data_IF_813308710524
#
_entry.id   IF_813308710524
#
_cell.length_a   1.000
_cell.length_b   1.000
_cell.length_c   1.000
_cell.angle_alpha   90.00
_cell.angle_beta   90.00
_cell.angle_gamma   90.00
#
_symmetry.space_group_name_H-M   'P 1'
#
loop_
_entity.id
_entity.type
_entity.pdbx_description
1 polymer ?
#
# COMPACT_ATOMS: atom_id res chain seq x y z
N UNK A 1 69.77 -61.13 -98.38
CA UNK A 1 70.61 -60.24 -97.33
C UNK A 1 69.40 -59.26 -97.35
N UNK A 2 68.41 -59.59 -95.70
CA UNK A 2 67.92 -59.10 -95.39
C UNK A 2 67.62 -58.24 -94.30
N UNK A 3 66.92 -56.98 -94.22
CA UNK A 3 66.63 -55.83 -93.35
C UNK A 3 67.46 -54.69 -94.05
N UNK A 4 66.57 -53.21 -93.84
CA UNK A 4 65.83 -52.51 -92.97
C UNK A 4 64.51 -51.98 -94.00
N UNK A 5 63.56 -52.28 -93.55
CA UNK A 5 62.53 -51.33 -93.41
C UNK A 5 62.00 -50.09 -92.55
N UNK A 6 62.42 -49.14 -92.89
CA UNK A 6 62.19 -48.32 -92.34
C UNK A 6 60.54 -47.70 -92.41
N UNK A 7 60.06 -48.05 -90.72
CA UNK A 7 58.61 -47.98 -91.05
C UNK A 7 57.84 -46.93 -91.35
N UNK A 8 57.00 -47.45 -92.76
CA UNK A 8 56.47 -46.42 -93.65
C UNK A 8 55.48 -45.11 -93.14
N UNK A 9 55.53 -45.12 -91.66
CA UNK A 9 54.89 -44.33 -90.90
C UNK A 9 55.24 -44.46 -89.07
N UNK A 10 55.31 -43.56 -88.10
CA UNK A 10 55.81 -43.67 -87.35
C UNK A 10 54.83 -42.46 -85.89
N UNK A 11 54.02 -42.50 -85.33
CA UNK A 11 53.62 -41.84 -84.72
C UNK A 11 54.64 -41.64 -83.44
N UNK A 12 55.02 -40.15 -82.86
CA UNK A 12 55.74 -39.51 -82.07
C UNK A 12 55.30 -40.44 -80.48
N UNK A 13 55.96 -40.37 -79.06
CA UNK A 13 55.21 -40.19 -78.42
C UNK A 13 54.48 -39.28 -78.15
N UNK A 14 53.51 -39.42 -77.49
CA UNK A 14 52.46 -38.29 -76.80
C UNK A 14 53.23 -37.16 -76.03
N UNK A 15 53.13 -35.97 -76.40
CA UNK A 15 54.10 -34.49 -75.85
C UNK A 15 53.25 -34.45 -74.42
N UNK A 16 53.80 -33.66 -73.60
CA UNK A 16 53.01 -33.44 -71.98
C UNK A 16 51.78 -32.70 -72.38
N UNK A 17 51.19 -32.69 -71.18
CA UNK A 17 49.89 -32.49 -71.18
C UNK A 17 49.69 -31.25 -70.96
N UNK A 18 49.23 -30.28 -72.09
CA UNK A 18 49.45 -29.02 -71.74
C UNK A 18 47.71 -28.33 -70.96
N UNK A 19 48.03 -28.60 -70.16
CA UNK A 19 46.65 -28.60 -69.20
C UNK A 19 46.62 -26.85 -68.03
N UNK A 20 45.85 -26.08 -68.54
CA UNK A 20 45.64 -24.62 -68.38
C UNK A 20 44.12 -24.70 -67.26
N UNK A 21 43.86 -23.45 -66.90
CA UNK A 21 42.64 -23.26 -65.96
C UNK A 21 42.87 -23.46 -64.79
N UNK A 22 41.21 -22.57 -64.15
CA UNK A 22 41.37 -23.29 -62.76
C UNK A 22 41.01 -25.07 -62.50
N UNK A 23 41.49 -24.74 -61.18
CA UNK A 23 41.74 -26.24 -60.81
C UNK A 23 40.46 -26.74 -60.60
N UNK A 24 40.07 -28.15 -60.90
CA UNK A 24 38.58 -28.52 -60.39
C UNK A 24 38.35 -28.64 -59.22
N UNK A 25 39.14 -28.69 -57.93
CA UNK A 25 38.90 -28.17 -56.60
C UNK A 25 39.46 -26.61 -55.96
N UNK A 26 38.70 -25.94 -54.92
CA UNK A 26 39.41 -25.09 -55.19
C UNK A 26 39.93 -25.20 -53.50
N UNK A 27 40.35 -26.42 -53.03
CA UNK A 27 41.71 -26.36 -51.92
C UNK A 27 41.53 -28.21 -51.72
N UNK A 28 42.88 -28.65 -51.32
CA UNK A 28 43.11 -29.88 -51.57
C UNK A 28 43.59 -30.15 -52.44
N UNK A 29 43.71 -31.48 -53.08
CA UNK A 29 43.99 -31.95 -54.56
C UNK A 29 42.97 -31.79 -55.37
N UNK A 30 42.98 -31.32 -56.67
CA UNK A 30 42.64 -31.46 -58.16
C UNK A 30 42.83 -32.29 -59.18
N UNK A 31 42.18 -31.06 -60.55
CA UNK A 31 42.93 -31.70 -61.70
C UNK A 31 42.57 -30.38 -62.64
N UNK A 32 43.56 -30.31 -63.45
CA UNK A 32 43.34 -29.29 -64.47
C UNK A 32 43.44 -29.96 -65.38
N UNK A 33 42.59 -29.65 -66.84
CA UNK A 33 42.18 -30.36 -67.70
C UNK A 33 43.10 -29.73 -68.77
N UNK A 34 43.46 -31.14 -70.05
CA UNK A 34 43.76 -30.64 -71.25
C UNK A 34 43.97 -31.27 -72.45
N UNK A 35 44.92 -31.06 -73.37
CA UNK A 35 45.38 -31.99 -74.43
C UNK A 35 46.61 -32.32 -74.11
N UNK A 36 47.11 -33.47 -74.76
CA UNK A 36 48.23 -33.69 -75.43
C UNK A 36 48.43 -34.43 -76.77
N UNK A 37 48.86 -33.49 -77.31
CA UNK A 37 49.44 -33.88 -79.41
C UNK A 37 50.58 -34.87 -79.24
N UNK A 38 50.45 -35.77 -80.47
CA UNK A 38 51.93 -36.17 -81.26
C UNK A 38 51.49 -36.12 -82.38
N UNK A 39 52.88 -36.18 -83.19
CA UNK A 39 53.15 -35.86 -84.22
C UNK A 39 53.43 -36.94 -85.51
N UNK A 40 53.06 -36.97 -86.76
CA UNK A 40 53.10 -38.25 -87.27
C UNK A 40 54.00 -37.78 -88.33
N UNK A 41 55.00 -38.72 -88.31
CA UNK A 41 56.20 -38.95 -89.25
C UNK A 41 56.06 -39.80 -89.87
N UNK A 42 56.02 -39.15 -91.52
CA UNK A 42 55.43 -39.64 -93.30
C UNK A 42 56.88 -40.28 -94.17
N UNK A 43 57.28 -41.42 -93.94
CA UNK A 43 58.42 -41.63 -94.78
C UNK A 43 57.44 -41.51 -96.12
N UNK A 44 58.68 -41.85 -97.12
CA UNK A 44 58.18 -42.65 -98.93
C UNK A 44 57.43 -43.39 -99.12
N UNK A 45 55.78 -43.61 -98.60
CA UNK A 45 55.17 -44.37 -98.36
C UNK A 45 53.60 -44.20 -98.02
N UNK A 46 52.70 -45.49 -98.34
CA UNK A 46 51.39 -45.15 -97.84
C UNK A 46 50.99 -45.04 -96.23
N UNK A 47 50.52 -43.91 -96.03
CA UNK A 47 50.59 -43.17 -95.09
C UNK A 47 49.22 -43.87 -94.36
N UNK A 48 48.73 -44.42 -94.97
CA UNK A 48 47.27 -45.69 -94.44
C UNK A 48 47.54 -46.27 -93.01
N UNK A 49 48.48 -47.03 -92.87
CA UNK A 49 48.77 -47.30 -91.89
C UNK A 49 48.76 -47.01 -90.19
N UNK A 50 49.07 -45.35 -90.16
CA UNK A 50 49.31 -44.75 -89.04
C UNK A 50 48.23 -44.33 -88.86
N UNK A 51 46.56 -45.00 -88.39
CA UNK A 51 44.94 -44.46 -88.09
C UNK A 51 45.03 -43.97 -86.69
N UNK A 52 44.61 -43.23 -86.79
CA UNK A 52 44.43 -42.76 -84.95
C UNK A 52 44.92 -41.44 -84.28
N UNK A 53 43.84 -40.73 -83.40
CA UNK A 53 44.55 -38.86 -83.37
C UNK A 53 45.19 -38.45 -82.94
N UNK A 54 45.89 -37.29 -83.29
CA UNK A 54 47.20 -36.31 -82.88
C UNK A 54 46.94 -35.70 -81.48
N UNK A 55 45.86 -35.89 -81.14
CA UNK A 55 45.34 -35.20 -80.00
C UNK A 55 44.75 -35.44 -79.23
N UNK A 56 45.02 -35.93 -77.92
CA UNK A 56 44.21 -36.74 -76.63
C UNK A 56 43.62 -35.75 -75.46
N UNK A 57 43.09 -36.32 -74.70
CA UNK A 57 42.26 -35.38 -73.33
C UNK A 57 43.34 -35.95 -72.47
N UNK A 58 43.58 -35.25 -71.48
CA UNK A 58 44.54 -35.16 -70.56
C UNK A 58 44.33 -34.20 -69.28
N UNK A 59 45.13 -34.43 -68.44
CA UNK A 59 44.72 -34.07 -67.16
C UNK A 59 46.11 -33.81 -66.34
N UNK A 60 46.65 -32.53 -65.62
CA UNK A 60 46.93 -32.74 -64.33
C UNK A 60 47.26 -32.56 -62.87
N UNK A 61 47.61 -33.05 -62.01
CA UNK A 61 47.15 -33.21 -60.86
C UNK A 61 47.47 -31.19 -60.24
N UNK A 62 46.66 -30.37 -59.63
CA UNK A 62 47.01 -29.06 -58.85
C UNK A 62 46.72 -29.62 -57.34
N UNK A 63 47.23 -28.67 -56.78
CA UNK A 63 47.28 -28.46 -55.10
C UNK A 63 46.77 -27.25 -54.91
N UNK A 64 46.15 -27.14 -54.22
CA UNK A 64 45.27 -25.66 -53.65
C UNK A 64 45.54 -25.97 -52.02
N UNK A 65 45.73 -24.74 -51.21
CA UNK A 65 45.47 -25.25 -49.71
C UNK A 65 44.92 -25.92 -49.09
N UNK A 66 45.30 -26.36 -48.08
CA UNK A 66 44.04 -27.74 -47.19
C UNK A 66 42.55 -27.24 -47.27
N UNK A 67 42.16 -28.11 -47.85
CA UNK A 67 40.45 -27.98 -47.37
C UNK A 67 40.54 -27.82 -45.63
N UNK A 68 39.78 -26.57 -45.19
CA UNK A 68 39.50 -26.38 -43.86
C UNK A 68 38.26 -26.84 -43.57
N UNK A 69 37.87 -26.76 -42.52
CA UNK A 69 36.11 -27.18 -41.89
C UNK A 69 35.74 -25.73 -40.85
N UNK A 70 34.57 -25.32 -41.53
CA UNK A 70 33.71 -24.38 -40.56
C UNK A 70 32.53 -24.90 -40.37
N UNK A 71 31.83 -24.53 -39.31
CA UNK A 71 30.54 -24.98 -38.68
C UNK A 71 29.61 -23.86 -39.55
N UNK A 72 28.63 -24.16 -39.76
CA UNK A 72 27.16 -23.35 -39.74
C UNK A 72 26.82 -22.67 -38.79
N UNK A 73 25.57 -21.52 -38.75
CA UNK A 73 25.22 -21.30 -37.30
C UNK A 73 24.24 -22.04 -37.08
N UNK A 74 24.04 -22.32 -35.78
CA UNK A 74 22.67 -23.54 -35.36
C UNK A 74 21.83 -22.81 -35.54
N UNK A 75 20.67 -23.74 -36.32
CA UNK A 75 19.32 -23.88 -36.35
C UNK A 75 18.57 -23.48 -35.34
N UNK A 76 17.33 -22.95 -35.90
CA UNK A 76 16.39 -22.80 -34.75
C UNK A 76 16.09 -24.14 -34.12
N UNK A 77 15.54 -23.68 -32.75
CA UNK A 77 15.60 -25.22 -32.05
C UNK A 77 14.16 -25.50 -32.39
N UNK A 78 14.03 -26.90 -32.30
CA UNK A 78 12.83 -27.19 -32.83
C UNK A 78 12.68 -28.05 -31.64
N UNK A 79 11.55 -27.52 -30.70
CA UNK A 79 11.00 -27.93 -29.75
C UNK A 79 9.94 -29.32 -30.04
N UNK A 80 10.53 -30.07 -28.79
CA UNK A 80 9.90 -31.40 -29.02
C UNK A 80 9.69 -31.95 -27.08
N UNK A 81 8.76 -32.28 -26.69
CA UNK A 81 8.26 -32.55 -25.24
C UNK A 81 6.81 -31.78 -24.90
N UNK A 82 6.64 -32.26 -23.83
CA UNK A 82 5.65 -31.14 -22.78
C UNK A 82 6.23 -29.92 -22.30
N UNK A 83 5.28 -29.02 -22.10
CA UNK A 83 6.22 -27.62 -21.04
C UNK A 83 6.01 -28.14 -19.76
N UNK A 84 7.34 -27.55 -18.99
CA UNK A 84 7.72 -28.25 -17.27
C UNK A 84 6.51 -27.49 -16.76
N UNK A 85 5.68 -26.19 -17.14
CA UNK A 85 5.06 -26.61 -16.26
C UNK A 85 3.51 -25.80 -17.39
N UNK A 86 2.30 -26.06 -17.30
CA UNK A 86 0.56 -25.82 -17.60
C UNK A 86 0.63 -24.82 -17.71
N UNK A 87 0.90 -23.82 -16.78
CA UNK A 87 0.81 -22.66 -16.68
C UNK A 87 1.66 -21.39 -16.36
N UNK A 88 1.97 -20.27 -16.67
CA UNK A 88 2.52 -19.24 -16.91
C UNK A 88 4.26 -19.64 -16.81
N UNK A 89 5.02 -19.17 -16.71
CA UNK A 89 6.57 -19.18 -17.26
C UNK A 89 6.84 -20.75 -17.46
N UNK A 90 6.72 -21.42 -18.92
CA UNK A 90 7.41 -22.61 -18.64
C UNK A 90 8.44 -23.01 -20.26
N UNK A 91 9.45 -24.22 -19.72
CA UNK A 91 10.33 -24.02 -20.96
C UNK A 91 9.82 -25.60 -21.48
N UNK A 92 10.13 -25.98 -22.35
CA UNK A 92 10.12 -27.22 -23.08
C UNK A 92 11.41 -27.46 -23.80
N UNK A 93 11.59 -28.64 -23.94
CA UNK A 93 12.88 -29.08 -24.26
C UNK A 93 13.47 -29.30 -26.26
N UNK A 94 14.08 -29.46 -26.41
CA UNK A 94 14.43 -29.23 -28.12
C UNK A 94 15.52 -29.54 -28.79
N UNK A 95 15.87 -29.39 -29.83
CA UNK A 95 17.14 -30.24 -30.61
C UNK A 95 17.48 -28.93 -31.73
N UNK A 96 18.34 -28.90 -31.92
CA UNK A 96 19.10 -27.85 -32.40
C UNK A 96 20.28 -28.21 -33.40
N UNK A 97 20.65 -28.27 -34.72
CA UNK A 97 21.39 -28.88 -35.58
C UNK A 97 22.38 -27.59 -36.25
N UNK A 98 23.51 -28.33 -36.54
CA UNK A 98 24.35 -26.93 -37.66
C UNK A 98 24.98 -27.90 -38.52
N UNK A 99 25.39 -27.62 -39.43
CA UNK A 99 26.24 -28.62 -40.89
C UNK A 99 27.74 -27.60 -40.59
N UNK A 100 28.06 -29.21 -41.00
CA UNK A 100 29.73 -29.48 -41.53
C UNK A 100 29.82 -28.36 -43.01
N UNK A 101 30.63 -27.63 -43.20
CA UNK A 101 30.65 -26.33 -44.49
C UNK A 101 32.85 -26.77 -45.14
N UNK A 102 33.02 -27.73 -46.23
CA UNK A 102 34.29 -27.42 -46.39
C UNK A 102 34.49 -25.69 -46.76
N UNK A 103 35.93 -25.39 -46.16
CA UNK A 103 36.07 -23.77 -46.15
C UNK A 103 37.81 -23.34 -46.67
N UNK A 104 37.84 -22.64 -47.85
CA UNK A 104 39.37 -22.90 -48.18
C UNK A 104 40.11 -22.27 -46.42
N UNK A 105 41.55 -23.09 -46.01
CA UNK A 105 42.32 -22.37 -45.36
C UNK A 105 41.62 -22.70 -43.67
N UNK A 106 40.30 -23.08 -43.86
CA UNK A 106 39.79 -23.25 -42.42
C UNK A 106 40.47 -24.70 -41.68
N UNK A 107 40.39 -25.03 -40.04
CA UNK A 107 41.00 -26.22 -39.14
C UNK A 107 40.87 -27.75 -40.16
N UNK A 108 41.91 -28.28 -40.30
CA UNK A 108 41.73 -29.42 -40.63
C UNK A 108 40.08 -30.56 -39.97
N UNK A 109 39.74 -30.40 -38.82
CA UNK A 109 38.45 -31.04 -38.72
C UNK A 109 37.51 -30.07 -37.70
N UNK A 110 36.22 -30.19 -37.93
CA UNK A 110 35.74 -29.10 -37.20
C UNK A 110 35.09 -29.87 -35.40
N UNK A 111 35.54 -29.36 -35.07
CA UNK A 111 35.71 -30.22 -33.39
C UNK A 111 34.21 -29.79 -32.98
N UNK A 112 33.40 -30.35 -32.19
CA UNK A 112 32.12 -30.48 -31.59
C UNK A 112 31.08 -31.09 -32.37
N UNK A 113 29.48 -31.55 -31.46
CA UNK A 113 28.88 -31.79 -32.09
C UNK A 113 28.25 -31.32 -32.97
N UNK A 114 27.36 -31.85 -34.24
CA UNK A 114 26.34 -31.72 -35.28
C UNK A 114 24.85 -31.10 -34.88
N UNK A 115 24.60 -31.44 -33.58
CA UNK A 115 23.04 -31.42 -32.56
C UNK A 115 23.18 -31.33 -31.23
N UNK A 116 22.76 -30.44 -30.97
CA UNK A 116 23.30 -30.17 -29.03
C UNK A 116 21.44 -29.95 -28.63
N UNK A 117 20.74 -30.05 -27.42
CA UNK A 117 20.00 -30.16 -26.85
C UNK A 117 19.67 -27.96 -26.68
N UNK A 118 18.22 -28.10 -26.79
CA UNK A 118 18.29 -26.75 -26.50
C UNK A 118 16.60 -26.24 -25.58
N UNK A 119 16.50 -25.04 -25.31
CA UNK A 119 15.11 -24.74 -24.32
C UNK A 119 14.47 -23.75 -25.74
N UNK A 120 12.99 -24.09 -25.42
CA UNK A 120 11.97 -22.89 -25.95
C UNK A 120 11.26 -22.40 -24.94
N UNK A 121 11.07 -21.19 -24.85
CA UNK A 121 9.84 -20.83 -24.41
C UNK A 121 8.44 -21.24 -24.37
N UNK A 122 7.55 -21.64 -23.53
CA UNK A 122 6.12 -22.08 -23.84
C UNK A 122 5.04 -21.05 -23.52
N UNK A 123 3.86 -21.42 -24.73
CA UNK A 123 2.82 -20.14 -25.01
C UNK A 123 1.90 -20.70 -23.70
N UNK A 124 2.12 -20.91 -22.47
CA UNK A 124 1.39 -21.19 -21.34
C UNK A 124 -0.18 -20.00 -20.84
N UNK A 125 -1.18 -20.60 -20.45
CA UNK A 125 -2.03 -19.45 -19.80
C UNK A 125 -1.23 -18.68 -18.90
N UNK A 126 -1.49 -17.50 -18.67
CA UNK A 126 -0.81 -16.50 -17.47
C UNK A 126 -1.01 -17.23 -16.18
N UNK A 127 -0.56 -16.93 -15.04
CA UNK A 127 -0.93 -17.66 -13.62
C UNK A 127 -1.70 -16.00 -13.31
N UNK A 128 -2.69 -16.62 -12.68
CA UNK A 128 -3.56 -15.50 -11.54
C UNK A 128 -4.69 -15.92 -11.45
N UNK A 129 -5.45 -15.62 -10.82
CA UNK A 129 -6.83 -15.05 -10.52
C UNK A 129 -7.06 -13.60 -10.10
N UNK A 130 -8.18 -13.44 -10.63
CA UNK A 130 -8.76 -12.00 -9.79
C UNK A 130 -9.59 -12.45 -8.59
N UNK A 131 -9.16 -11.14 -7.34
CA UNK A 131 -9.50 -11.45 -5.96
C UNK A 131 -10.45 -10.52 -6.12
N UNK A 132 -12.06 -10.73 -5.60
CA UNK A 132 -12.48 -9.90 -5.76
C UNK A 132 -12.08 -8.77 -4.33
N UNK A 133 -13.09 -7.52 -4.31
CA UNK A 133 -12.48 -6.26 -3.43
C UNK A 133 -12.65 -7.01 -1.90
N UNK A 134 -12.53 -6.64 -0.96
CA UNK A 134 -12.46 -7.19 0.70
C UNK A 134 -13.61 -6.72 0.64
N UNK A 135 -14.27 -7.96 1.44
CA UNK A 135 -15.75 -7.68 2.03
C UNK A 135 -15.31 -6.52 3.49
N UNK A 136 -16.46 -6.37 3.49
CA UNK A 136 -16.87 -5.59 5.16
C UNK A 136 -16.04 -6.19 6.18
N UNK A 137 -15.35 -5.75 6.69
CA UNK A 137 -14.61 -6.10 8.38
C UNK A 137 -15.98 -6.85 9.60
N UNK A 138 -15.86 -8.13 9.85
CA UNK A 138 -16.71 -8.49 10.72
C UNK A 138 -16.20 -8.41 11.97
N UNK A 139 -16.80 -7.55 12.59
CA UNK A 139 -15.99 -7.51 14.21
C UNK A 139 -15.98 -8.65 15.15
N UNK A 140 -15.14 -9.34 15.68
CA UNK A 140 -15.23 -10.66 16.26
C UNK A 140 -14.51 -10.14 18.13
N UNK A 141 -14.00 -9.11 18.20
CA UNK A 141 -13.31 -8.57 19.26
C UNK A 141 -14.31 -7.82 20.16
N UNK A 142 -13.80 -7.94 21.57
CA UNK A 142 -14.26 -6.90 22.46
C UNK A 142 -12.83 -5.51 22.08
N UNK A 143 -14.00 -4.03 22.51
CA UNK A 143 -13.38 -2.87 22.17
C UNK A 143 -11.85 -3.31 23.19
N UNK A 144 -11.05 -2.55 22.72
CA UNK A 144 -10.00 -2.26 23.52
C UNK A 144 -9.97 -1.00 24.55
N UNK A 145 -10.92 0.07 24.08
CA UNK A 145 -11.85 0.97 25.39
C UNK A 145 -13.37 0.70 25.76
N UNK A 146 -13.78 0.79 26.72
CA UNK A 146 -14.91 1.25 27.01
C UNK A 146 -15.22 2.34 26.86
N UNK A 147 -14.34 3.37 26.44
CA UNK A 147 -14.79 4.97 26.78
C UNK A 147 -13.80 5.46 25.67
N UNK A 148 -14.54 6.75 24.77
CA UNK A 148 -13.56 7.26 24.03
C UNK A 148 -13.42 6.42 22.68
N UNK A 149 -11.90 6.60 22.24
CA UNK A 149 -11.61 6.06 20.56
C UNK A 149 -11.56 4.94 21.14
N UNK A 150 -11.84 3.43 20.62
CA UNK A 150 -11.18 2.28 20.76
C UNK A 150 -11.46 2.00 19.43
N UNK A 151 -10.91 0.88 19.02
CA UNK A 151 -10.72 -0.27 18.15
C UNK A 151 -10.91 -1.60 18.53
N UNK A 152 -11.53 -2.56 17.32
CA UNK A 152 -11.57 -4.19 17.97
C UNK A 152 -11.26 -5.00 16.41
N UNK A 153 -10.68 -5.90 16.59
CA UNK A 153 -9.93 -6.60 15.65
C UNK A 153 -11.96 -7.32 15.11
N UNK A 154 -11.38 -7.44 14.00
CA UNK A 154 -12.51 -8.34 13.15
C UNK A 154 -11.61 -9.66 11.95
N UNK A 155 -12.34 -10.04 10.95
CA UNK A 155 -12.13 -10.49 9.62
C UNK A 155 -12.29 -10.21 8.96
N UNK A 156 -12.34 -9.99 7.84
CA UNK A 156 -12.52 -9.52 6.59
C UNK A 156 -12.14 -10.66 5.23
N UNK A 157 -12.98 -11.11 4.23
CA UNK A 157 -12.59 -12.54 3.39
C UNK A 157 -12.83 -11.62 2.16
N UNK A 158 -12.42 -11.98 0.60
CA UNK A 158 -12.30 -12.04 0.02
C UNK A 158 -12.05 -13.02 -1.21
N UNK A 159 -13.08 -13.55 -2.00
CA UNK A 159 -13.62 -14.78 -3.11
C UNK A 159 -12.46 -14.45 -4.23
N UNK A 160 -12.18 -15.68 -4.61
CA UNK A 160 -11.28 -15.62 -6.02
C UNK A 160 -12.36 -15.97 -7.00
N UNK A 161 -12.32 -15.10 -8.09
CA UNK A 161 -12.84 -14.61 -9.20
C UNK A 161 -11.91 -15.81 -10.01
N UNK A 162 -12.24 -16.71 -11.00
CA UNK A 162 -11.57 -17.09 -12.21
C UNK A 162 -12.32 -16.54 -13.28
N UNK A 163 -10.67 -16.27 -13.93
CA UNK A 163 -11.04 -15.46 -15.40
C UNK A 163 -10.77 -16.39 -16.30
N UNK A 164 -11.55 -16.32 -17.49
CA UNK A 164 -10.99 -17.60 -18.58
C UNK A 164 -9.57 -16.75 -19.92
N UNK A 165 -9.07 -18.10 -19.65
CA UNK A 165 -7.64 -18.19 -19.92
C UNK A 165 -6.60 -18.26 -19.20
N UNK A 166 -6.87 -17.75 -17.99
CA UNK A 166 -6.29 -18.03 -16.56
C UNK A 166 -6.36 -19.18 -16.01
N UNK A 167 -4.59 -19.93 -15.28
CA UNK A 167 -4.67 -20.68 -14.46
C UNK A 167 -4.84 -20.62 -12.63
N UNK A 168 -5.56 -21.07 -12.20
CA UNK A 168 -6.51 -21.24 -11.44
C UNK A 168 -5.45 -20.76 -10.06
N UNK A 169 -4.31 -20.38 -10.04
CA UNK A 169 -3.50 -20.54 -8.88
C UNK A 169 -3.82 -18.47 -8.20
N UNK A 170 -4.62 -18.71 -7.19
CA UNK A 170 -4.31 -17.01 -6.65
C UNK A 170 -3.20 -17.41 -6.05
N UNK A 171 -2.33 -16.34 -5.61
CA UNK A 171 -1.41 -15.35 -4.81
C UNK A 171 -1.85 -14.42 -3.65
N UNK A 172 -1.63 -14.78 -2.58
CA UNK A 172 -1.98 -14.16 -1.25
C UNK A 172 -3.38 -14.76 -0.57
N UNK A 173 -3.61 -14.58 0.73
CA UNK A 173 -4.92 -14.66 1.35
C UNK A 173 -5.93 -14.61 0.95
N UNK A 174 -7.50 -15.63 1.56
CA UNK A 174 -8.59 -15.06 1.11
C UNK A 174 -9.13 -14.75 2.38
N UNK A 175 -8.46 -14.35 3.70
CA UNK A 175 -8.71 -13.73 4.75
C UNK A 175 -8.02 -12.98 5.14
N UNK A 176 -7.99 -11.60 5.80
CA UNK A 176 -7.27 -10.75 6.53
C UNK A 176 -7.82 -10.70 8.33
N UNK A 177 -6.82 -9.80 8.84
CA UNK A 177 -6.84 -9.18 9.92
C UNK A 177 -7.52 -7.87 9.97
N UNK A 178 -8.39 -6.99 10.18
CA UNK A 178 -8.70 -6.05 9.90
C UNK A 178 -9.40 -5.06 11.49
N UNK A 179 -9.73 -3.67 11.54
CA UNK A 179 -10.01 -3.15 12.88
C UNK A 179 -11.05 -2.42 12.38
N UNK A 180 -12.54 -2.07 13.37
CA UNK A 180 -13.16 -0.93 13.37
C UNK A 180 -13.36 -0.42 14.57
N UNK A 181 -14.01 0.90 14.08
CA UNK A 181 -14.04 1.73 15.52
C UNK A 181 -15.11 1.16 16.39
N UNK A 182 -14.67 1.45 17.68
CA UNK A 182 -15.74 1.41 18.38
C UNK A 182 -16.89 2.48 19.11
N UNK A 183 -17.98 2.14 18.78
CA UNK A 183 -18.97 2.84 19.27
C UNK A 183 -19.42 3.49 21.00
N UNK A 184 -18.05 4.08 21.30
CA UNK A 184 -17.77 3.74 22.85
C UNK A 184 -18.43 5.38 23.59
N UNK A 185 -19.22 5.55 24.19
CA UNK A 185 -19.41 6.47 24.91
C UNK A 185 -17.98 7.82 24.93
N UNK A 186 -18.36 9.32 24.71
CA UNK A 186 -17.03 9.81 24.57
C UNK A 186 -16.32 10.40 26.23
N UNK A 187 -17.40 10.43 26.90
CA UNK A 187 -16.91 10.71 28.43
C UNK A 187 -17.46 9.34 29.98
N UNK A 188 -16.51 9.68 30.55
CA UNK A 188 -16.53 8.42 31.54
C UNK A 188 -17.22 8.84 32.69
N UNK A 189 -17.67 9.74 32.88
CA UNK A 189 -18.42 10.72 33.46
C UNK A 189 -19.40 11.93 33.17
N UNK A 190 -20.23 12.21 33.90
CA UNK A 190 -21.06 13.60 33.87
C UNK A 190 -20.98 14.09 35.28
N UNK A 191 -20.53 15.10 35.42
CA UNK A 191 -21.74 15.97 36.58
C UNK A 191 -22.77 16.67 36.40
N UNK A 192 -23.73 16.48 37.14
CA UNK A 192 -24.76 16.98 37.26
C UNK A 192 -24.86 18.90 37.24
N UNK A 193 -25.33 19.41 36.75
CA UNK A 193 -25.32 20.88 37.43
C UNK A 193 -25.66 21.27 39.10
N UNK A 194 -24.85 22.43 39.63
CA UNK A 194 -24.89 22.44 40.72
C UNK A 194 -26.64 22.58 41.06
N UNK A 195 -27.06 22.04 42.29
CA UNK A 195 -27.98 22.63 43.23
C UNK A 195 -28.26 23.78 43.69
N UNK A 196 -29.57 24.40 44.25
CA UNK A 196 -30.22 25.46 44.63
C UNK A 196 -29.05 25.20 46.28
N UNK A 197 -28.78 26.73 46.04
CA UNK A 197 -27.80 26.72 47.67
C UNK A 197 -28.45 26.88 48.72
N UNK A 198 -28.34 25.67 49.66
CA UNK A 198 -29.04 25.51 51.07
C UNK A 198 -28.71 26.52 51.87
N UNK A 199 -29.60 27.04 52.03
CA UNK A 199 -28.58 28.36 53.02
C UNK A 199 -29.23 28.10 54.39
N UNK A 200 -27.56 28.05 55.44
CA UNK A 200 -28.08 28.03 57.14
C UNK A 200 -27.66 28.94 57.55
N UNK A 201 -28.12 29.25 58.95
CA UNK A 201 -27.30 29.87 59.56
C UNK A 201 -28.26 31.76 59.51
N UNK A 202 -27.71 32.81 60.30
CA UNK A 202 -28.25 33.81 60.31
C UNK A 202 -28.12 34.54 59.06
N UNK A 203 -28.62 35.74 58.82
CA UNK A 203 -28.04 36.90 57.63
C UNK A 203 -27.11 37.70 58.41
N UNK A 204 -26.40 38.13 57.40
CA UNK A 204 -25.09 38.70 57.61
C UNK A 204 -25.58 39.97 58.42
N UNK A 205 -26.62 40.83 58.10
CA UNK A 205 -27.40 42.43 58.58
C UNK A 205 -28.46 41.58 58.47
N UNK A 206 -29.17 42.57 59.85
CA UNK A 206 -30.50 42.13 60.66
C UNK A 206 -31.50 43.06 59.57
N UNK A 207 -31.38 44.40 58.87
CA UNK A 207 -31.98 44.69 57.95
C UNK A 207 -31.38 44.92 56.67
N UNK A 208 -31.79 45.25 55.82
CA UNK A 208 -31.32 45.70 53.87
C UNK A 208 -30.61 44.65 53.62
N UNK A 209 -30.17 44.24 52.32
CA UNK A 209 -29.57 43.28 51.64
C UNK A 209 -28.48 42.69 52.49
N UNK A 210 -28.60 41.34 52.69
CA UNK A 210 -27.32 40.51 53.14
C UNK A 210 -27.39 39.38 52.37
N UNK A 211 -26.19 38.63 53.27
CA UNK A 211 -25.54 37.22 52.83
C UNK A 211 -25.86 35.98 53.72
N UNK A 212 -26.20 34.79 53.52
CA UNK A 212 -25.74 33.60 54.46
C UNK A 212 -25.55 32.73 53.64
N UNK A 213 -24.08 32.17 54.54
CA UNK A 213 -23.87 31.12 53.96
C UNK A 213 -24.28 29.66 53.62
N UNK A 214 -24.25 28.38 52.91
CA UNK A 214 -24.95 27.17 52.46
C UNK A 214 -24.17 26.49 52.43
N UNK A 215 -24.65 25.24 51.48
CA UNK A 215 -24.27 23.65 50.81
C UNK A 215 -24.92 24.16 49.99
N UNK A 216 -24.40 23.58 48.56
CA UNK A 216 -24.91 23.18 47.11
C UNK A 216 -24.01 22.46 47.15
N UNK A 217 -25.01 20.92 46.48
CA UNK A 217 -24.08 19.67 45.71
C UNK A 217 -24.55 19.46 44.59
N UNK A 218 -24.07 18.25 44.15
CA UNK A 218 -24.21 18.18 42.30
C UNK A 218 -24.02 16.54 42.40
N UNK A 219 -24.41 15.66 41.78
CA UNK A 219 -24.46 14.40 41.75
C UNK A 219 -23.71 14.10 40.28
N UNK A 220 -22.78 12.84 40.54
CA UNK A 220 -21.92 12.21 39.13
C UNK A 220 -22.57 10.99 38.69
N UNK A 221 -22.51 10.66 37.49
CA UNK A 221 -22.99 9.28 36.87
C UNK A 221 -21.88 9.05 35.91
N UNK A 222 -21.40 7.91 36.69
CA UNK A 222 -19.81 7.80 36.20
C UNK A 222 -20.51 6.24 35.48
N UNK A 223 -19.35 6.23 34.03
CA UNK A 223 -19.79 5.01 33.24
C UNK A 223 -18.63 3.47 33.63
N UNK A 224 -19.17 2.37 33.89
CA UNK A 224 -18.22 1.71 34.12
C UNK A 224 -17.51 1.06 33.50
N UNK A 225 -15.92 0.89 33.99
CA UNK A 225 -15.22 0.71 32.87
C UNK A 225 -14.60 2.12 32.65
N UNK A 226 -14.76 3.05 32.79
CA UNK A 226 -14.12 4.61 32.46
C UNK A 226 -13.44 5.54 33.92
N UNK A 227 -12.73 6.20 33.32
CA UNK A 227 -12.08 7.11 34.67
C UNK A 227 -13.57 8.04 34.93
N UNK A 228 -13.23 7.88 36.73
CA UNK A 228 -14.12 8.26 37.55
C UNK A 228 -14.13 10.09 37.38
N UNK A 229 -15.00 10.58 37.44
CA UNK A 229 -15.45 11.94 37.85
C UNK A 229 -14.53 12.55 38.97
N UNK A 230 -13.63 12.89 38.89
CA UNK A 230 -12.57 14.08 39.71
C UNK A 230 -13.48 15.53 40.12
N UNK A 231 -13.42 15.76 41.42
CA UNK A 231 -14.14 17.13 42.22
C UNK A 231 -15.03 16.43 42.95
N UNK A 232 -15.12 17.86 43.97
CA UNK A 232 -16.44 17.58 44.87
C UNK A 232 -17.40 17.72 44.52
N UNK A 233 -18.54 16.31 45.50
CA UNK A 233 -20.16 17.20 45.13
C UNK A 233 -21.03 17.41 45.86
N UNK A 234 -20.10 18.74 46.84
CA UNK A 234 -20.72 19.58 47.49
C UNK A 234 -19.74 21.03 47.94
N UNK A 235 -20.31 22.09 47.73
CA UNK A 235 -18.95 23.10 47.70
C UNK A 235 -20.15 24.41 48.79
N UNK A 236 -19.75 25.05 49.18
CA UNK A 236 -19.78 26.22 50.08
C UNK A 236 -20.76 27.49 48.84
N UNK A 237 -21.47 27.43 49.20
CA UNK A 237 -22.36 28.92 48.78
C UNK A 237 -23.00 29.91 49.73
N UNK A 238 -23.14 31.09 49.00
CA UNK A 238 -23.79 32.53 49.46
C UNK A 238 -25.53 32.67 48.41
N UNK A 239 -25.94 32.70 49.76
CA UNK A 239 -27.56 32.80 49.48
C UNK A 239 -27.87 34.23 49.96
N UNK A 240 -28.67 34.93 48.78
CA UNK A 240 -29.36 36.75 49.37
C UNK A 240 -30.06 36.30 50.31
N UNK A 241 -30.23 37.14 51.37
CA UNK A 241 -31.27 37.65 52.25
C UNK A 241 -31.44 38.82 52.87
N UNK A 242 -32.39 39.13 53.44
CA UNK A 242 -33.26 40.85 53.83
C UNK A 242 -33.13 41.09 52.01
N UNK A 243 -33.73 41.23 51.79
CA UNK A 243 -33.83 41.76 50.15
C UNK A 243 -34.72 43.26 49.99
N UNK A 244 -35.72 42.96 51.30
CA UNK A 244 -36.27 44.45 51.54
C UNK A 244 -35.30 45.40 52.14
N UNK A 245 -35.27 46.56 51.77
CA UNK A 245 -34.58 47.76 52.95
C UNK A 245 -34.93 47.56 54.40
N UNK A 246 -34.33 48.67 54.90
CA UNK A 246 -33.98 48.62 56.05
C UNK A 246 -35.10 49.47 56.45
N UNK A 247 -36.45 49.54 57.34
CA UNK A 247 -37.35 50.82 57.30
C UNK A 247 -37.26 51.01 58.69
N UNK A 248 -38.27 51.57 59.38
CA UNK A 248 -38.53 52.37 60.42
C UNK A 248 -39.57 51.85 60.84
N UNK A 249 -39.93 51.41 62.26
CA UNK A 249 -41.29 51.36 63.12
C UNK A 249 -41.01 51.96 64.12
N UNK A 250 -42.00 52.37 64.97
CA UNK A 250 -42.51 52.60 66.27
C UNK A 250 -42.95 51.82 66.66
N UNK A 251 -42.01 51.14 68.25
CA UNK A 251 -42.36 50.88 69.38
C UNK A 251 -44.45 51.12 69.73
N UNK A 252 -45.34 50.32 70.15
CA UNK A 252 -46.28 50.65 70.93
C UNK A 252 -45.73 52.12 71.83
N UNK A 253 -46.99 52.07 71.77
CA UNK A 253 -47.15 53.94 73.51
C UNK A 253 -46.31 53.44 74.79
N UNK A 254 -45.37 54.03 75.42
CA UNK A 254 -45.54 53.28 76.52
C UNK A 254 -46.49 53.71 77.35
N UNK A 255 -46.66 53.35 78.23
CA UNK A 255 -48.05 53.60 79.40
C UNK A 255 -47.52 55.47 79.70
N UNK A 256 -48.89 55.78 80.42
CA UNK A 256 -48.61 57.17 79.73
C UNK A 256 -48.33 57.45 81.83
N UNK A 257 -46.85 58.23 82.27
CA UNK A 257 -46.29 58.67 83.00
C UNK A 257 -47.54 59.55 83.70
N UNK A 258 -48.15 59.96 84.68
CA UNK A 258 -48.27 60.61 85.26
C UNK A 258 -47.59 61.52 85.77
N UNK A 259 -47.80 63.07 85.82
CA UNK A 259 -46.65 64.21 85.97
C UNK A 259 -47.71 65.05 86.74
N UNK A 260 -47.19 65.74 88.06
CA UNK A 260 -47.74 66.90 88.23
C UNK A 260 -48.84 67.19 89.81
N UNK A 261 -49.72 67.80 89.84
CA UNK A 261 -50.98 67.84 90.58
C UNK A 261 -52.07 67.58 90.14
N UNK A 262 -53.54 66.91 90.69
CA UNK A 262 -54.47 67.40 90.10
C UNK A 262 -54.93 68.54 90.19
N UNK A 263 -55.71 68.12 88.95
CA UNK A 263 -56.26 69.62 88.90
C UNK A 263 -57.15 70.41 89.49
N UNK A 264 -57.87 69.37 90.43
CA UNK A 264 -58.84 69.76 91.41
C UNK A 264 -58.54 69.11 92.81
N UNK A 265 -58.90 69.50 93.97
CA UNK A 265 -58.95 68.95 95.35
C UNK A 265 -59.23 68.32 95.77
N UNK A 266 -60.87 68.13 95.09
CA UNK A 266 -62.19 67.62 95.72
C UNK A 266 -63.06 67.59 94.19
N UNK A 267 -64.21 66.44 94.16
CA UNK A 267 -64.39 65.87 93.02
C UNK A 267 -63.41 65.93 91.55
N UNK A 268 -63.77 65.04 90.32
CA UNK A 268 -63.40 64.53 89.23
C UNK A 268 -62.47 65.86 89.07
N UNK A 269 -60.84 65.12 88.81
CA UNK A 269 -59.57 65.95 88.04
C UNK A 269 -58.50 65.21 87.14
N UNK A 270 -58.40 65.86 86.63
CA UNK A 270 -57.36 65.55 85.67
C UNK A 270 -55.81 65.96 85.75
N UNK A 271 -55.14 64.64 85.62
CA UNK A 271 -53.50 64.90 85.56
C UNK A 271 -53.18 64.85 84.17
N UNK A 272 -52.02 65.61 84.15
CA UNK A 272 -50.96 65.46 83.20
C UNK A 272 -50.02 64.37 83.03
N UNK A 273 -49.86 63.57 82.20
CA UNK A 273 -48.38 62.61 81.65
C UNK A 273 -47.91 62.98 80.90
N UNK A 274 -47.00 62.32 80.52
CA UNK A 274 -46.34 61.60 79.10
C UNK A 274 -45.88 60.59 78.96
N UNK A 275 -46.04 60.04 77.83
CA UNK A 275 -46.00 58.37 77.22
C UNK A 275 -44.96 58.59 76.10
N UNK A 276 -43.60 57.98 76.18
CA UNK A 276 -42.63 57.67 75.33
C UNK A 276 -42.72 56.60 74.64
N UNK A 277 -42.49 56.73 73.57
CA UNK A 277 -42.29 55.50 72.28
C UNK A 277 -40.67 55.25 71.79
N UNK A 278 -40.16 54.13 71.29
CA UNK A 278 -38.84 53.86 70.40
C UNK A 278 -38.85 53.73 69.38
N UNK A 279 -38.18 54.31 68.76
CA UNK A 279 -37.78 54.15 67.23
C UNK A 279 -36.67 52.53 66.56
N UNK A 280 -37.72 52.06 66.48
CA UNK A 280 -36.73 50.28 65.88
C UNK A 280 -36.80 50.19 64.12
N UNK A 281 -35.10 49.86 63.90
CA UNK A 281 -35.29 49.81 62.57
C UNK A 281 -35.67 48.40 62.12
N UNK A 282 -36.52 47.88 61.13
CA UNK A 282 -36.81 47.01 60.79
C UNK A 282 -36.90 46.51 59.46
N UNK A 283 -36.84 45.42 59.18
CA UNK A 283 -37.29 44.76 57.58
C UNK A 283 -38.30 45.67 57.60
N UNK A 284 -38.63 46.22 56.03
CA UNK A 284 -39.42 46.67 55.66
C UNK A 284 -40.34 47.24 56.15
N UNK A 285 -39.93 47.73 57.00
CA UNK A 285 -40.31 49.38 57.42
C UNK A 285 -40.59 50.44 56.60
N UNK A 286 -41.49 51.84 57.10
CA UNK A 286 -41.57 53.01 56.70
C UNK A 286 -40.38 53.69 56.53
N UNK A 287 -40.05 54.18 54.87
CA UNK A 287 -38.80 54.67 55.27
C UNK A 287 -38.55 55.98 55.59
N UNK A 288 -39.09 56.90 56.71
CA UNK A 288 -39.04 57.69 58.03
C UNK A 288 -40.04 57.54 58.51
N UNK A 289 -39.57 57.46 59.85
CA UNK A 289 -40.21 57.00 61.14
C UNK A 289 -41.14 58.88 61.11
N UNK A 290 -41.91 58.48 60.85
CA UNK A 290 -43.27 60.27 60.79
C UNK A 290 -43.70 60.35 62.71
N UNK A 291 -43.83 61.85 63.05
CA UNK A 291 -44.37 61.82 64.64
C UNK A 291 -42.94 61.64 65.42
N UNK A 292 -43.65 62.07 66.98
CA UNK A 292 -42.70 62.07 68.02
C UNK A 292 -42.47 60.87 68.81
N UNK A 293 -41.21 61.31 69.51
CA UNK A 293 -40.87 60.19 70.39
C UNK A 293 -41.37 60.02 71.91
N UNK A 294 -41.97 60.89 72.02
CA UNK A 294 -43.08 61.65 73.23
C UNK A 294 -43.96 62.63 73.27
N UNK A 295 -45.16 62.14 73.82
CA UNK A 295 -46.47 63.12 73.71
C UNK A 295 -46.98 63.74 74.90
N UNK A 296 -47.78 64.26 75.00
CA UNK A 296 -48.63 64.96 76.71
C UNK A 296 -50.14 63.75 76.57
N UNK A 297 -50.16 63.20 77.54
CA UNK A 297 -51.46 62.44 78.01
C UNK A 297 -51.41 62.65 79.27
#
# INVERSE_FOLDING_TARGET
>A
KICSGSPCCRWSDWGRCEASGRCSSTCGTGKKYGTRTRTKQIGLGDSSRCNGPSIKPCYTLCENPPCGCKWSNWGQCKASGRCSSTCGPGKRYGTRTRTKQMVLGGPPDCIGASSQTCYTPCDNPPNGCRWSNWGQCKATGRCSSTCGPGQRYGIRTRTKQNVPGWCSKCIGASSETCYTPCDNPSYGCRWSNWGQCKATGRCSSTCGPGQRYGIRTRTKQNVPGCSKCIGASSETCYATCNKLPCGCRWSDWGQCQASGRCSSTCGPGKKYGTRTRTKQIVLGGQPVCVGTSSETC
#
